data_IF_874879357351
#
_entry.id   IF_874879357351
#
_cell.length_a   1.000
_cell.length_b   1.000
_cell.length_c   1.000
_cell.angle_alpha   90.00
_cell.angle_beta   90.00
_cell.angle_gamma   90.00
#
_symmetry.space_group_name_H-M   'P 1'
#
loop_
_entity.id
_entity.type
_entity.pdbx_description
1 polymer ?
#
# COMPACT_ATOMS: atom_id res chain seq x y z
N UNK A 1 -13.26 -36.95 -11.28
CA UNK A 1 -13.18 -37.40 -9.64
C UNK A 1 -12.05 -36.65 -9.01
N UNK A 2 -12.02 -36.58 -7.91
CA UNK A 2 -10.83 -35.56 -6.70
C UNK A 2 -9.93 -36.56 -6.39
N UNK A 3 -8.53 -36.70 -6.45
CA UNK A 3 -7.59 -36.87 -6.12
C UNK A 3 -7.44 -36.85 -4.60
N UNK A 4 -7.17 -37.59 -3.52
CA UNK A 4 -7.02 -37.45 -2.38
C UNK A 4 -5.63 -37.90 -2.24
N UNK A 5 -4.82 -36.64 -1.69
CA UNK A 5 -3.23 -36.66 -0.63
C UNK A 5 -3.29 -36.50 0.68
N UNK A 6 -3.44 -37.07 1.29
CA UNK A 6 -3.22 -36.66 2.71
C UNK A 6 -4.05 -35.94 3.75
N UNK A 7 -5.64 -36.20 3.62
CA UNK A 7 -6.14 -35.96 4.42
C UNK A 7 -6.56 -34.46 4.81
N UNK A 8 -6.04 -33.28 4.45
CA UNK A 8 -6.18 -32.04 4.96
C UNK A 8 -6.95 -31.79 3.49
N UNK A 9 -8.31 -31.25 3.81
CA UNK A 9 -9.21 -30.54 2.47
C UNK A 9 -8.24 -29.26 2.81
N UNK A 10 -7.72 -28.45 1.79
CA UNK A 10 -7.17 -27.20 1.70
C UNK A 10 -8.41 -26.46 1.70
N UNK A 11 -9.32 -25.50 1.80
CA UNK A 11 -10.24 -25.08 1.14
C UNK A 11 -9.83 -24.32 0.22
N UNK A 12 -11.09 -24.26 -1.08
CA UNK A 12 -10.78 -23.28 -1.93
C UNK A 12 -10.17 -22.10 -1.96
N UNK A 13 -10.76 -21.69 -1.09
CA UNK A 13 -9.78 -20.27 -0.27
C UNK A 13 -8.64 -19.74 -0.53
N UNK A 14 -7.54 -20.62 -0.58
CA UNK A 14 -6.22 -20.72 -0.75
C UNK A 14 -6.20 -19.61 -2.61
N UNK A 15 -7.06 -20.58 -3.21
CA UNK A 15 -6.59 -19.99 -4.85
C UNK A 15 -7.28 -18.89 -4.77
N UNK A 16 -8.90 -18.71 -4.10
CA UNK A 16 -9.44 -17.45 -4.39
C UNK A 16 -8.74 -16.20 -3.57
N UNK A 17 -7.91 -16.26 -2.79
CA UNK A 17 -6.31 -15.38 -2.44
C UNK A 17 -6.01 -14.96 -3.53
N UNK A 18 -5.37 -15.48 -4.69
CA UNK A 18 -4.82 -14.75 -6.12
C UNK A 18 -5.70 -14.31 -7.11
N UNK A 19 -6.93 -13.88 -6.60
CA UNK A 19 -7.44 -13.06 -7.52
C UNK A 19 -8.53 -12.15 -6.82
N UNK A 20 -8.47 -11.78 -5.56
CA UNK A 20 -8.96 -10.65 -5.30
C UNK A 20 -8.35 -9.55 -5.68
N UNK A 21 -9.32 -8.56 -5.90
CA UNK A 21 -8.87 -7.20 -5.96
C UNK A 21 -8.36 -6.31 -4.56
N UNK A 22 -7.21 -5.98 -4.77
CA UNK A 22 -7.38 -5.39 -3.28
C UNK A 22 -6.00 -3.90 -3.30
N UNK A 23 -6.04 -3.47 -2.20
CA UNK A 23 -5.17 -2.17 -2.51
C UNK A 23 -4.01 -1.90 -2.85
N UNK A 24 -3.29 -1.44 -3.47
CA UNK A 24 -1.79 -1.76 -3.96
C UNK A 24 -0.80 -2.13 -2.68
N UNK A 25 -1.21 -1.37 -1.46
CA UNK A 25 -0.56 -1.61 -0.16
C UNK A 25 0.18 -3.03 0.15
N UNK A 26 -1.43 -3.77 0.08
CA UNK A 26 -1.19 -5.33 0.72
C UNK A 26 -0.91 -6.01 -0.40
N UNK A 27 -0.81 -5.42 -1.93
CA UNK A 27 -0.47 -6.55 -2.96
C UNK A 27 1.49 -6.52 -3.19
N UNK A 28 1.81 -4.92 -2.25
CA UNK A 28 2.99 -5.03 -1.91
C UNK A 28 3.76 -5.58 -0.87
N UNK A 29 2.82 -5.91 -0.03
CA UNK A 29 3.29 -6.24 1.00
C UNK A 29 3.18 -8.30 1.09
N UNK A 30 2.13 -8.27 0.87
CA UNK A 30 2.43 -9.92 0.04
C UNK A 30 3.55 -10.72 -0.53
N UNK A 31 3.64 -9.87 -1.98
CA UNK A 31 4.64 -9.97 -2.76
C UNK A 31 6.44 -10.13 -2.26
N UNK A 32 6.71 -8.73 -1.17
CA UNK A 32 6.93 -8.75 -0.55
C UNK A 32 8.11 -9.86 0.51
N UNK A 33 6.85 -10.35 1.26
CA UNK A 33 6.63 -11.34 2.29
C UNK A 33 7.26 -12.86 1.67
N UNK A 34 6.63 -13.28 0.83
CA UNK A 34 6.58 -14.28 -0.83
C UNK A 34 7.76 -14.06 -0.86
N UNK A 35 8.33 -13.03 -0.96
CA UNK A 35 10.00 -12.78 -1.57
C UNK A 35 11.12 -12.79 -0.34
N UNK A 36 10.96 -12.37 0.62
CA UNK A 36 11.83 -12.96 1.94
C UNK A 36 11.57 -14.46 1.85
N UNK A 37 10.30 -14.92 2.53
CA UNK A 37 10.01 -16.46 2.76
C UNK A 37 11.13 -17.22 1.95
N UNK A 38 11.58 -17.06 0.52
CA UNK A 38 11.38 -17.55 -0.42
C UNK A 38 12.79 -17.44 -0.30
N UNK A 39 13.42 -16.53 0.47
CA UNK A 39 14.78 -16.02 0.59
C UNK A 39 15.49 -17.07 1.69
N UNK A 40 14.38 -17.55 2.91
CA UNK A 40 14.98 -18.15 3.98
C UNK A 40 15.21 -16.95 5.17
N UNK A 41 14.64 -16.17 4.98
CA UNK A 41 14.70 -14.95 5.93
C UNK A 41 13.00 -15.60 6.86
N UNK A 42 13.87 -15.13 8.37
CA UNK A 42 12.27 -15.93 8.98
C UNK A 42 11.14 -14.97 8.80
N UNK A 43 10.39 -16.01 9.18
CA UNK A 43 8.93 -15.39 9.11
C UNK A 43 8.58 -14.31 10.23
N UNK A 44 8.70 -13.91 11.28
CA UNK A 44 9.21 -12.77 11.84
C UNK A 44 9.02 -11.47 11.07
N UNK A 45 10.71 -11.68 10.01
CA UNK A 45 11.24 -10.48 9.46
C UNK A 45 10.22 -10.51 8.56
N UNK A 46 9.74 -11.42 7.83
CA UNK A 46 8.69 -11.47 6.93
C UNK A 46 7.54 -10.69 7.35
N UNK A 47 6.72 -10.67 8.32
CA UNK A 47 6.31 -9.88 8.81
C UNK A 47 6.46 -8.61 9.10
N UNK A 48 6.92 -8.24 9.51
CA UNK A 48 7.75 -6.90 10.23
C UNK A 48 7.63 -6.48 8.96
N UNK A 49 8.37 -6.52 7.63
CA UNK A 49 8.07 -6.02 6.23
C UNK A 49 6.81 -5.67 5.39
N UNK A 50 5.73 -6.82 5.83
CA UNK A 50 4.58 -6.60 5.12
C UNK A 50 3.61 -5.84 6.09
N UNK A 51 4.33 -5.56 7.72
CA UNK A 51 3.53 -4.30 8.23
C UNK A 51 3.73 -2.77 7.31
N UNK A 52 5.13 -2.93 7.67
CA UNK A 52 5.25 -1.99 7.12
C UNK A 52 5.01 -1.10 5.77
N UNK A 53 4.76 -2.65 4.71
CA UNK A 53 4.43 -1.43 3.71
C UNK A 53 3.21 -1.51 3.10
N UNK A 54 2.08 -2.59 4.32
CA UNK A 54 1.04 -2.64 3.86
C UNK A 54 0.41 -1.55 4.47
N UNK A 55 0.62 -0.55 5.75
CA UNK A 55 0.46 0.46 6.13
C UNK A 55 1.37 1.61 6.21
N UNK A 56 1.98 1.93 5.29
CA UNK A 56 2.98 3.49 5.18
C UNK A 56 2.19 4.52 4.55
N UNK A 57 0.87 3.79 3.54
CA UNK A 57 0.49 5.07 3.41
C UNK A 57 -0.74 5.32 4.14
N UNK A 58 -0.80 4.88 5.47
CA UNK A 58 -2.50 5.20 6.29
C UNK A 58 -1.59 6.39 7.23
N UNK A 59 -2.79 7.24 7.07
CA UNK A 59 -2.64 8.60 8.10
C UNK A 59 -2.99 8.33 9.30
N UNK A 60 -2.01 8.80 10.19
CA UNK A 60 -2.29 8.80 11.99
C UNK A 60 -1.42 7.81 12.48
N UNK A 61 -1.27 6.40 11.82
CA UNK A 61 -1.18 5.22 12.67
C UNK A 61 0.15 4.49 12.80
N UNK A 62 1.01 4.79 11.86
CA UNK A 62 2.24 3.73 11.52
C UNK A 62 3.21 4.90 12.17
N UNK A 63 2.98 5.89 12.42
CA UNK A 63 4.24 6.67 13.07
C UNK A 63 4.22 6.36 14.42
N UNK A 64 2.71 5.83 15.49
CA UNK A 64 3.43 5.19 16.37
C UNK A 64 3.18 3.56 16.40
N UNK A 65 3.95 3.27 15.71
CA UNK A 65 4.21 1.23 15.44
C UNK A 65 5.43 1.47 15.90
N UNK A 66 6.09 -0.16 15.30
CA UNK A 66 6.95 -0.12 15.45
C UNK A 66 8.12 0.11 14.63
N UNK A 67 9.49 0.52 15.15
CA UNK A 67 10.66 1.13 14.15
C UNK A 67 10.58 1.43 12.98
N UNK A 68 10.57 -0.20 12.43
CA UNK A 68 9.92 -0.26 10.77
C UNK A 68 9.18 0.27 9.77
N UNK A 69 7.79 0.26 10.97
CA UNK A 69 6.79 0.55 10.42
C UNK A 69 6.72 2.06 10.18
N UNK A 70 7.32 2.98 11.23
CA UNK A 70 6.97 4.24 11.48
C UNK A 70 8.07 4.80 10.24
N UNK A 71 9.61 4.37 10.52
CA UNK A 71 10.29 5.23 9.65
C UNK A 71 9.99 4.81 8.01
N UNK A 72 9.08 3.62 7.47
CA UNK A 72 8.88 3.65 6.23
C UNK A 72 7.94 4.39 5.92
N UNK A 73 7.07 4.83 7.10
CA UNK A 73 5.70 5.86 6.72
C UNK A 73 6.56 7.26 6.91
N UNK A 74 6.97 7.97 7.75
CA UNK A 74 7.83 8.98 7.78
C UNK A 74 8.85 9.00 6.42
N UNK A 75 9.62 8.09 5.58
CA UNK A 75 10.00 8.04 4.78
C UNK A 75 9.61 8.42 3.35
N UNK A 76 8.61 7.62 3.63
CA UNK A 76 7.45 8.02 2.64
C UNK A 76 6.75 9.77 2.22
N UNK A 77 6.88 9.69 3.23
CA UNK A 77 5.85 11.08 3.70
C UNK A 77 7.17 12.26 3.48
N UNK A 78 8.17 11.89 3.69
CA UNK A 78 9.50 13.12 3.34
C UNK A 78 9.60 12.88 1.93
N UNK A 79 9.49 11.97 1.05
CA UNK A 79 10.04 11.96 -0.05
C UNK A 79 9.01 12.90 -0.95
N UNK A 80 7.73 11.69 -0.92
CA UNK A 80 6.46 12.65 -1.56
C UNK A 80 6.05 13.54 -1.35
N UNK A 81 5.83 14.20 0.02
CA UNK A 81 5.41 15.37 0.66
C UNK A 81 5.75 16.76 1.20
N UNK A 82 7.52 15.88 1.20
CA UNK A 82 8.70 17.41 1.66
C UNK A 82 8.00 16.87 3.43
N UNK A 83 7.54 15.96 4.15
CA UNK A 83 7.42 16.10 5.60
C UNK A 83 8.62 16.16 6.15
N UNK A 84 8.99 16.87 7.36
CA UNK A 84 9.83 17.27 8.18
C UNK A 84 11.40 17.28 7.68
N UNK A 85 11.29 17.61 6.21
CA UNK A 85 12.50 17.63 4.96
C UNK A 85 12.93 18.88 5.76
N UNK A 86 12.69 19.87 6.28
CA UNK A 86 13.49 20.89 6.71
C UNK A 86 14.13 20.70 8.54
N UNK A 87 13.24 19.36 9.12
CA UNK A 87 14.23 18.92 10.19
C UNK A 87 15.61 18.18 10.36
N UNK A 88 15.90 17.82 8.17
CA UNK A 88 16.90 17.22 8.35
C UNK A 88 18.16 17.74 8.09
N UNK A 89 19.49 17.38 8.14
CA UNK A 89 20.18 17.53 7.25
C UNK A 89 20.68 18.06 6.05
N UNK A 90 20.66 19.48 5.94
CA UNK A 90 20.83 19.66 4.60
C UNK A 90 21.33 19.27 3.77
N UNK A 91 23.26 18.98 3.88
CA UNK A 91 24.01 18.70 3.58
C UNK A 91 24.08 17.32 3.54
N UNK A 92 23.29 16.47 4.15
CA UNK A 92 23.22 14.82 3.65
C UNK A 92 21.87 15.32 3.00
N UNK A 93 20.60 15.51 3.16
CA UNK A 93 19.96 16.12 1.86
C UNK A 93 20.16 15.78 0.46
N UNK A 94 21.38 16.82 0.25
CA UNK A 94 21.95 17.50 -0.60
C UNK A 94 22.78 16.15 -1.38
N UNK A 95 23.31 15.70 -0.52
CA UNK A 95 24.43 14.39 -0.90
C UNK A 95 23.54 13.37 -1.17
N UNK A 96 22.47 12.84 -0.54
CA UNK A 96 21.54 12.23 -0.95
C UNK A 96 20.95 12.16 -2.87
N UNK A 97 20.15 13.76 -2.76
CA UNK A 97 19.85 14.12 -4.26
C UNK A 97 20.98 14.12 -5.36
N UNK A 98 21.66 14.40 -4.60
CA UNK A 98 23.04 14.37 -5.75
C UNK A 98 23.39 12.87 -6.36
N UNK A 99 23.28 11.72 -5.24
CA UNK A 99 23.77 10.42 -5.85
C UNK A 99 22.52 10.01 -6.63
N UNK A 100 21.14 10.39 -5.75
CA UNK A 100 19.92 9.61 -6.39
C UNK A 100 19.02 11.01 -7.19
N UNK A 101 19.53 11.50 -7.85
CA UNK A 101 18.67 12.37 -8.55
C UNK A 101 17.51 12.03 -8.97
N UNK A 102 16.01 12.50 -8.60
CA UNK A 102 14.90 12.97 -8.40
C UNK A 102 14.33 12.98 -9.47
N UNK A 103 15.37 13.81 -10.84
CA UNK A 103 14.01 13.92 -12.29
C UNK A 103 12.63 14.41 -12.09
N UNK A 104 11.70 14.13 -12.63
CA UNK A 104 10.62 14.72 -12.91
C UNK A 104 9.62 14.01 -11.61
N UNK A 105 10.21 13.60 -10.97
CA UNK A 105 9.48 12.70 -9.52
C UNK A 105 8.15 12.53 -9.48
N UNK A 106 7.95 14.22 -9.23
CA UNK A 106 6.31 14.55 -8.50
C UNK A 106 5.38 14.26 -9.87
N UNK A 107 5.64 14.47 -11.49
CA UNK A 107 4.44 14.19 -12.34
C UNK A 107 4.62 12.99 -12.96
N UNK A 108 5.82 12.26 -12.55
CA UNK A 108 5.73 10.90 -13.19
C UNK A 108 5.39 9.66 -11.86
N UNK A 109 5.42 9.96 -10.58
CA UNK A 109 4.69 10.00 -9.88
C UNK A 109 3.55 9.61 -9.38
N UNK A 110 2.58 10.89 -10.11
CA UNK A 110 1.35 11.02 -9.82
C UNK A 110 0.70 10.17 -11.28
N UNK A 111 1.41 10.22 -12.14
CA UNK A 111 0.74 9.64 -13.47
C UNK A 111 0.84 7.73 -13.10
N UNK A 112 2.20 7.60 -12.80
CA UNK A 112 2.19 5.96 -12.27
C UNK A 112 0.95 5.32 -11.45
N UNK A 113 0.99 6.21 -10.35
CA UNK A 113 -0.12 6.09 -9.48
C UNK A 113 -1.56 5.90 -9.98
N UNK A 114 -1.97 6.95 -10.77
CA UNK A 114 -3.16 7.12 -11.52
C UNK A 114 -3.68 5.81 -12.40
N UNK A 115 -2.14 5.38 -12.80
CA UNK A 115 -2.48 3.96 -14.20
C UNK A 115 -2.37 3.01 -13.50
N UNK A 116 -1.83 2.77 -12.77
CA UNK A 116 -2.08 1.50 -11.43
C UNK A 116 -3.21 1.58 -10.97
N UNK A 117 -4.03 2.39 -10.90
CA UNK A 117 -5.26 2.78 -9.86
C UNK A 117 -6.48 2.37 -10.95
N UNK A 118 -6.35 3.47 -12.10
CA UNK A 118 -7.58 3.52 -12.70
C UNK A 118 -8.39 2.23 -13.36
N UNK A 119 -7.80 1.14 -13.44
CA UNK A 119 -8.24 -0.15 -13.38
C UNK A 119 -9.04 -0.46 -12.92
N UNK A 120 -8.70 -0.49 -10.93
CA UNK A 120 -8.99 -1.32 -9.96
C UNK A 120 -9.68 0.01 -8.75
N UNK A 121 -10.40 0.90 -9.16
CA UNK A 121 -10.70 2.20 -8.58
C UNK A 121 -11.17 1.61 -6.81
N UNK A 122 -11.92 0.93 -6.83
CA UNK A 122 -12.69 0.39 -5.67
C UNK A 122 -12.03 -0.07 -4.57
N UNK A 123 -10.72 0.07 -4.73
CA UNK A 123 -9.61 -0.80 -3.53
C UNK A 123 -9.05 0.37 -3.48
N UNK A 124 -9.21 1.90 -3.66
CA UNK A 124 -8.97 3.09 -3.38
C UNK A 124 -9.63 3.86 -2.01
N UNK A 125 -11.00 3.17 -1.86
CA UNK A 125 -11.45 3.49 -1.08
C UNK A 125 -11.00 3.54 0.55
N UNK A 126 -11.41 4.73 0.82
CA UNK A 126 -10.75 4.96 2.69
C UNK A 126 -9.07 5.08 2.44
N UNK A 127 -8.39 5.59 1.36
CA UNK A 127 -7.07 5.56 0.81
C UNK A 127 -6.27 6.53 0.59
N UNK A 128 -5.40 7.72 0.88
CA UNK A 128 -5.55 8.43 -0.30
C UNK A 128 -5.18 8.46 -1.63
N UNK A 129 -5.13 7.57 -1.93
CA UNK A 129 -5.15 7.10 -3.76
C UNK A 129 -6.26 7.03 -4.15
N UNK A 130 -7.53 7.48 -3.33
CA UNK A 130 -8.75 7.87 -4.06
C UNK A 130 -8.62 9.56 -4.41
N UNK A 131 -7.55 10.05 -4.14
CA UNK A 131 -7.63 11.85 -3.90
C UNK A 131 -7.20 11.98 -5.30
N UNK A 132 -6.26 10.92 -5.79
CA UNK A 132 -5.54 10.95 -6.97
C UNK A 132 -6.37 10.50 -8.16
N UNK A 133 -7.16 9.42 -8.11
CA UNK A 133 -8.15 9.10 -9.22
C UNK A 133 -9.31 10.18 -9.27
N UNK A 134 -10.06 11.10 -8.47
CA UNK A 134 -10.58 12.14 -7.81
C UNK A 134 -10.13 13.42 -8.70
N UNK A 135 -9.05 13.65 -8.71
CA UNK A 135 -8.30 14.37 -9.73
C UNK A 135 -7.87 14.04 -10.93
N UNK A 136 -7.65 12.85 -11.69
CA UNK A 136 -6.61 13.02 -12.52
C UNK A 136 -7.78 11.89 -13.51
N UNK A 137 -8.76 11.41 -13.02
CA UNK A 137 -10.16 10.80 -14.35
C UNK A 137 -11.37 10.88 -14.08
N UNK A 138 -11.67 11.93 -15.10
CA UNK A 138 -13.28 12.75 -15.57
C UNK A 138 -14.04 12.23 -15.23
N UNK A 139 -15.17 12.21 -13.93
CA UNK A 139 -16.05 11.81 -13.44
C UNK A 139 -15.99 10.38 -12.79
N UNK A 140 -14.92 10.09 -12.21
CA UNK A 140 -14.74 9.40 -11.09
C UNK A 140 -15.47 10.14 -9.64
N UNK A 141 -15.91 9.45 -8.97
CA UNK A 141 -16.46 9.65 -7.79
C UNK A 141 -16.42 8.45 -6.90
N UNK A 142 -15.82 8.62 -5.90
CA UNK A 142 -15.67 7.31 -4.83
C UNK A 142 -16.68 7.29 -4.25
N UNK A 143 -17.18 5.90 -3.74
CA UNK A 143 -18.17 5.57 -3.05
C UNK A 143 -18.03 6.18 -1.28
N UNK A 144 -18.94 6.89 -1.44
CA UNK A 144 -18.37 7.79 0.38
C UNK A 144 -18.95 6.31 1.41
N UNK A 145 -18.50 6.62 2.78
CA UNK A 145 -18.92 5.35 4.05
C UNK A 145 -20.53 5.83 4.32
N UNK A 146 -20.46 7.08 3.67
CA UNK A 146 -22.08 7.60 3.99
C UNK A 146 -23.06 6.47 3.27
N UNK A 147 -23.06 6.61 1.90
CA UNK A 147 -23.68 5.80 1.14
C UNK A 147 -23.34 4.29 1.31
N UNK A 148 -22.09 3.34 1.62
CA UNK A 148 -22.19 2.41 2.25
C UNK A 148 -22.80 1.92 3.28
N UNK A 149 -22.80 2.95 4.56
CA UNK A 149 -23.82 2.40 5.85
C UNK A 149 -25.35 2.62 5.22
N UNK A 150 -26.00 3.77 4.66
CA UNK A 150 -27.12 4.28 4.41
C UNK A 150 -27.67 2.72 3.40
N UNK A 151 -26.96 2.27 2.39
CA UNK A 151 -27.42 1.10 1.37
C UNK A 151 -27.18 0.09 2.02
N UNK A 152 -26.41 -0.46 3.36
CA UNK A 152 -26.15 -1.06 3.87
C UNK A 152 -27.29 -2.37 4.70
N UNK A 153 -27.55 -3.85 4.07
CA UNK A 153 -29.18 -4.40 4.16
C UNK A 153 -29.56 -4.80 5.39
N UNK A 154 -28.45 -4.04 6.64
CA UNK A 154 -28.98 -4.20 7.99
C UNK A 154 -30.23 -3.19 8.58
N UNK A 155 -30.87 -3.90 8.86
CA UNK A 155 -32.35 -3.15 9.19
C UNK A 155 -31.79 -2.42 10.29
N UNK A 156 -32.39 -0.66 10.32
CA UNK A 156 -32.68 0.32 10.78
C UNK A 156 -33.63 0.54 11.77
#
# INVERSE_FOLDING_TARGET
>A
MPEIIAGLEIPETAAVAEATEQRFEVDGADHARKFLLERGFPATAAGTVWTAIALHTTPGIPGRMAPETAVTHFGVLTDVLGFGLGELDGDRVAAIVAAHPRGNFKTEFLRTSVDGLRHRPGTTNGTVNSDYLEHFVPGFRRTTTVERITGSPWPS
#
